data_IF_544923408920
#
_entry.id   IF_544923408920
#
_cell.length_a   1.000
_cell.length_b   1.000
_cell.length_c   1.000
_cell.angle_alpha   90.00
_cell.angle_beta   90.00
_cell.angle_gamma   90.00
#
_symmetry.space_group_name_H-M   'P 1'
#
loop_
_entity.id
_entity.type
_entity.pdbx_description
1 polymer ?
#
# COMPACT_ATOMS: atom_id res chain seq x y z
N UNK A 1 14.96 15.17 68.33
CA UNK A 1 14.96 14.16 67.44
C UNK A 1 14.09 14.62 66.49
N UNK A 2 14.61 14.95 65.07
CA UNK A 2 14.57 15.34 63.72
C UNK A 2 13.94 14.68 62.81
N UNK A 3 12.55 14.02 62.45
CA UNK A 3 12.15 13.09 61.86
C UNK A 3 12.46 13.83 60.19
N UNK A 4 13.04 13.07 59.19
CA UNK A 4 13.28 13.32 57.85
C UNK A 4 12.26 12.57 56.89
N UNK A 5 11.35 13.38 56.51
CA UNK A 5 10.53 12.08 55.75
C UNK A 5 11.30 12.11 54.61
N UNK A 6 11.82 10.88 53.75
CA UNK A 6 12.22 11.27 52.56
C UNK A 6 10.94 10.66 51.86
N UNK A 7 10.91 11.40 50.44
CA UNK A 7 9.78 11.10 49.24
C UNK A 7 10.60 10.58 48.78
N UNK A 8 9.93 9.23 48.12
CA UNK A 8 10.65 8.79 47.02
C UNK A 8 9.28 8.36 45.71
N UNK A 9 9.98 10.06 44.50
CA UNK A 9 9.55 9.83 43.81
C UNK A 9 9.34 9.01 42.99
N UNK A 10 8.27 8.10 42.63
CA UNK A 10 8.35 7.04 41.48
C UNK A 10 8.18 7.62 40.24
N UNK A 11 9.19 7.80 39.20
CA UNK A 11 9.18 8.02 38.08
C UNK A 11 8.47 7.15 37.06
N UNK A 12 7.61 6.99 36.80
CA UNK A 12 6.62 6.24 35.77
C UNK A 12 7.27 6.17 34.52
N UNK A 13 8.10 5.90 34.24
CA UNK A 13 8.42 5.39 32.71
C UNK A 13 7.59 4.64 31.78
N UNK A 14 6.75 5.78 30.92
CA UNK A 14 6.10 5.25 30.37
C UNK A 14 6.74 4.81 29.41
N UNK A 15 6.94 3.45 28.95
CA UNK A 15 7.73 3.18 27.75
C UNK A 15 6.30 2.72 26.74
N UNK A 16 6.58 3.78 25.79
CA UNK A 16 5.71 3.21 24.69
C UNK A 16 6.10 2.30 23.82
N UNK A 17 5.40 1.08 24.37
CA UNK A 17 6.09 -0.28 23.68
C UNK A 17 5.86 -0.12 22.14
N UNK A 18 6.50 0.56 21.31
CA UNK A 18 6.82 0.19 19.80
C UNK A 18 6.18 -0.64 19.45
N UNK A 19 5.60 -1.37 18.42
CA UNK A 19 5.52 -3.35 17.84
C UNK A 19 6.70 -3.38 17.60
N UNK A 20 7.10 -4.49 17.04
CA UNK A 20 8.50 -4.75 16.48
C UNK A 20 8.76 -4.49 15.27
N UNK A 21 7.92 -3.94 14.72
CA UNK A 21 7.88 -3.78 13.43
C UNK A 21 8.73 -2.44 12.84
N UNK A 22 8.73 -1.78 11.80
CA UNK A 22 9.79 -0.83 11.12
C UNK A 22 8.67 0.37 11.73
N UNK A 23 9.24 1.79 12.16
CA UNK A 23 8.90 3.17 11.93
C UNK A 23 9.64 4.20 11.64
N UNK A 24 9.30 5.24 11.65
CA UNK A 24 9.66 6.35 11.30
C UNK A 24 10.64 6.87 12.40
N UNK A 25 11.78 7.91 12.25
CA UNK A 25 12.82 8.18 13.01
C UNK A 25 12.98 9.68 12.95
N UNK A 26 12.44 10.62 12.79
CA UNK A 26 12.71 12.31 11.37
C UNK A 26 12.65 11.67 10.58
N UNK A 27 14.19 11.75 9.54
CA UNK A 27 14.19 11.29 8.53
C UNK A 27 14.48 9.83 7.88
N UNK A 28 14.61 9.01 8.65
CA UNK A 28 14.97 7.92 8.59
C UNK A 28 14.27 6.42 8.71
N UNK A 29 13.58 5.70 7.82
CA UNK A 29 12.96 4.24 8.69
C UNK A 29 13.47 3.53 9.55
N UNK A 30 13.40 3.26 10.58
CA UNK A 30 14.00 2.35 11.53
C UNK A 30 13.44 1.21 12.08
N UNK A 31 14.55 0.03 12.49
CA UNK A 31 14.23 -1.27 13.20
C UNK A 31 13.35 -1.24 14.79
N UNK A 32 12.61 -2.08 15.36
CA UNK A 32 12.44 -2.18 16.72
C UNK A 32 13.73 -1.53 17.71
N UNK A 33 15.57 -2.03 17.18
CA UNK A 33 16.31 -1.70 17.70
C UNK A 33 16.85 0.05 17.78
N UNK A 34 15.95 0.67 16.23
CA UNK A 34 16.38 2.11 16.35
C UNK A 34 17.22 2.20 14.89
N UNK A 35 17.55 1.36 14.57
CA UNK A 35 18.81 0.92 13.41
C UNK A 35 18.32 1.28 11.87
N UNK A 36 18.84 2.60 11.26
CA UNK A 36 18.23 2.43 9.95
C UNK A 36 18.08 1.35 9.36
N UNK A 37 17.05 1.27 7.95
CA UNK A 37 16.63 0.19 7.14
C UNK A 37 16.80 0.82 6.25
N UNK A 38 17.45 0.87 5.27
CA UNK A 38 16.99 1.43 3.52
C UNK A 38 16.82 0.53 3.14
N UNK A 39 15.24 0.61 2.96
CA UNK A 39 14.20 -0.96 2.27
C UNK A 39 14.70 -0.76 0.56
N UNK A 40 15.11 -2.45 0.46
CA UNK A 40 15.49 -2.29 -1.03
C UNK A 40 14.46 -3.64 -1.35
N UNK A 41 13.45 -3.03 -1.98
CA UNK A 41 12.73 -3.70 -2.62
C UNK A 41 12.22 -4.46 -3.99
N UNK A 42 11.60 -4.85 -4.11
CA UNK A 42 10.96 -5.74 -5.23
C UNK A 42 9.30 -5.60 -5.42
N UNK A 43 8.82 -5.48 -6.17
CA UNK A 43 7.38 -5.83 -6.68
C UNK A 43 7.13 -7.07 -7.51
N UNK A 44 6.22 -7.67 -7.10
CA UNK A 44 5.90 -8.87 -7.82
C UNK A 44 4.34 -7.99 -8.96
N UNK A 45 5.00 -7.43 -9.76
CA UNK A 45 4.26 -6.77 -11.03
C UNK A 45 3.31 -7.91 -11.87
N UNK A 46 2.14 -7.75 -12.09
CA UNK A 46 1.73 -8.87 -12.76
C UNK A 46 0.87 -9.80 -11.94
N UNK A 47 1.36 -10.03 -11.14
CA UNK A 47 0.74 -10.84 -9.94
C UNK A 47 -0.90 -11.25 -9.64
N UNK A 48 -1.16 -9.86 -8.40
CA UNK A 48 -2.35 -9.60 -8.10
C UNK A 48 -3.17 -8.80 -9.17
N UNK A 49 -2.46 -7.70 -9.45
CA UNK A 49 -3.13 -7.06 -10.76
C UNK A 49 -2.28 -7.13 -12.21
N UNK A 50 -2.87 -7.52 -12.84
CA UNK A 50 -2.07 -7.44 -14.52
C UNK A 50 -2.35 -6.19 -15.16
N UNK A 51 -1.09 -5.84 -15.88
CA UNK A 51 -1.01 -4.59 -16.56
C UNK A 51 -0.63 -4.99 -17.55
N UNK A 52 -1.64 -4.20 -18.82
CA UNK A 52 -1.31 -4.20 -20.11
C UNK A 52 -0.44 -4.71 -20.90
N UNK A 53 0.64 -3.44 -20.00
CA UNK A 53 1.71 -3.15 -21.08
C UNK A 53 2.95 -4.67 -20.29
N UNK A 54 2.60 -4.79 -18.82
CA UNK A 54 3.46 -5.41 -18.50
C UNK A 54 3.47 -7.18 -19.16
N UNK A 55 1.77 -7.59 -19.52
CA UNK A 55 1.81 -8.30 -19.93
C UNK A 55 1.37 -8.77 -21.46
N UNK A 56 2.25 -7.51 -22.08
CA UNK A 56 2.36 -7.75 -23.39
C UNK A 56 0.73 -7.39 -24.46
N UNK A 57 -0.16 -7.09 -23.66
CA UNK A 57 -1.58 -6.93 -24.20
C UNK A 57 -2.24 -5.48 -24.52
N UNK A 58 -1.53 -4.50 -24.20
CA UNK A 58 -1.90 -3.12 -24.60
C UNK A 58 -2.69 -2.77 -26.11
N UNK A 59 -2.22 -3.64 -27.23
CA UNK A 59 -2.67 -3.06 -28.09
C UNK A 59 -4.15 -3.79 -28.24
N UNK A 60 -4.49 -4.24 -27.37
CA UNK A 60 -6.03 -5.09 -27.33
C UNK A 60 -6.73 -5.17 -26.11
N UNK A 61 -6.14 -5.00 -25.16
CA UNK A 61 -6.43 -5.06 -23.53
C UNK A 61 -5.34 -4.56 -22.55
N UNK A 62 -5.79 -3.22 -21.87
CA UNK A 62 -4.56 -2.39 -21.62
C UNK A 62 -4.69 -3.05 -19.95
N UNK A 63 -6.21 -2.92 -19.40
CA UNK A 63 -6.04 -3.26 -18.33
C UNK A 63 -6.89 -4.48 -17.75
N UNK A 64 -6.88 -5.01 -16.61
CA UNK A 64 -6.85 -6.26 -15.97
C UNK A 64 -8.43 -6.92 -16.02
N UNK A 65 -9.50 -5.95 -16.50
CA UNK A 65 -10.71 -6.36 -16.50
C UNK A 65 -11.28 -6.24 -17.63
N UNK A 66 -10.12 -5.83 -19.12
CA UNK A 66 -10.16 -6.24 -20.17
C UNK A 66 -9.66 -7.24 -20.62
N UNK A 67 -8.78 -7.61 -19.93
CA UNK A 67 -7.94 -8.65 -20.38
C UNK A 67 -9.24 -10.03 -19.68
N UNK A 68 -9.06 -9.79 -18.51
CA UNK A 68 -10.43 -10.85 -18.42
C UNK A 68 -11.48 -11.44 -19.31
N UNK A 69 -12.19 -9.81 -20.28
CA UNK A 69 -13.08 -9.92 -20.68
C UNK A 69 -12.56 -10.90 -22.06
N UNK A 70 -11.30 -10.69 -22.74
CA UNK A 70 -10.85 -11.33 -23.56
C UNK A 70 -10.75 -12.57 -23.43
N UNK A 71 -10.50 -13.29 -21.97
CA UNK A 71 -10.13 -14.46 -21.85
C UNK A 71 -11.86 -15.34 -21.32
N UNK A 72 -12.34 -14.50 -20.77
CA UNK A 72 -13.87 -14.90 -20.91
C UNK A 72 -14.59 -15.11 -22.52
N UNK A 73 -14.14 -14.33 -23.61
CA UNK A 73 -14.37 -14.16 -24.95
C UNK A 73 -14.02 -16.38 -25.46
N UNK A 74 -12.67 -16.27 -24.97
CA UNK A 74 -11.42 -16.77 -25.23
C UNK A 74 -11.70 -18.86 -24.96
N UNK A 75 -12.41 -18.38 -23.61
CA UNK A 75 -12.53 -19.97 -22.92
C UNK A 75 -13.50 -20.05 -21.69
N UNK A 76 -14.47 -19.12 -21.89
CA UNK A 76 -15.42 -18.78 -20.98
C UNK A 76 -14.96 -18.82 -19.47
N UNK A 77 -16.25 -18.26 -18.81
CA UNK A 77 -15.94 -17.64 -17.51
C UNK A 77 -15.32 -18.83 -16.42
N UNK A 78 -15.50 -20.03 -16.40
CA UNK A 78 -15.30 -21.02 -15.44
C UNK A 78 -13.79 -21.30 -15.83
N UNK A 79 -13.13 -21.39 -16.92
CA UNK A 79 -11.72 -21.64 -16.93
C UNK A 79 -11.09 -20.42 -17.09
N UNK A 80 -11.96 -19.23 -17.32
CA UNK A 80 -11.38 -17.72 -16.65
C UNK A 80 -10.62 -17.60 -15.10
N UNK A 81 -11.57 -18.03 -14.39
CA UNK A 81 -11.52 -18.14 -13.07
C UNK A 81 -10.25 -18.95 -12.61
N UNK A 82 -10.07 -20.07 -13.63
CA UNK A 82 -8.90 -21.72 -13.61
C UNK A 82 -7.52 -20.68 -13.72
N UNK A 83 -7.53 -19.94 -15.11
CA UNK A 83 -6.85 -18.91 -15.29
C UNK A 83 -5.87 -18.06 -13.81
N UNK A 84 -7.05 -17.84 -13.96
CA UNK A 84 -6.28 -16.51 -12.76
C UNK A 84 -6.07 -17.19 -11.69
N UNK A 85 -6.51 -18.59 -10.89
CA UNK A 85 -6.19 -18.71 -9.40
C UNK A 85 -5.18 -19.71 -9.65
N UNK A 86 -4.63 -20.13 -11.18
CA UNK A 86 -3.25 -20.96 -11.49
C UNK A 86 -2.41 -19.60 -11.74
N UNK A 87 -2.19 -18.39 -12.21
CA UNK A 87 -1.69 -17.17 -12.61
C UNK A 87 -1.09 -16.65 -10.90
N UNK A 88 -2.11 -17.12 -10.04
CA UNK A 88 -1.62 -16.28 -9.02
C UNK A 88 -1.03 -17.64 -7.85
N UNK A 89 -1.17 -18.68 -7.95
CA UNK A 89 -0.41 -19.55 -7.38
C UNK A 89 0.76 -19.53 -8.05
N UNK A 90 1.32 -19.41 -9.14
CA UNK A 90 2.63 -19.53 -9.99
C UNK A 90 3.42 -18.41 -10.15
N UNK A 91 2.64 -17.51 -10.23
CA UNK A 91 3.47 -15.98 -10.77
C UNK A 91 4.33 -15.56 -9.79
N UNK A 92 4.13 -15.77 -8.46
CA UNK A 92 5.05 -15.50 -7.58
C UNK A 92 5.04 -16.31 -6.05
N UNK A 93 5.99 -16.86 -5.93
CA UNK A 93 6.07 -18.04 -5.23
C UNK A 93 7.31 -17.96 -3.97
N UNK A 94 6.81 -18.88 -2.92
CA UNK A 94 8.29 -19.00 -2.05
C UNK A 94 9.50 -18.95 -2.63
N UNK A 95 10.05 -20.12 -3.97
CA UNK A 95 11.10 -19.94 -4.48
C UNK A 95 11.92 -17.70 -4.81
N UNK A 96 10.46 -17.43 -5.53
CA UNK A 96 10.95 -16.35 -5.42
C UNK A 96 11.49 -15.08 -4.53
N UNK A 97 10.78 -15.33 -3.52
CA UNK A 97 10.90 -14.93 -1.96
C UNK A 97 12.56 -15.44 -1.36
N UNK A 98 12.72 -16.67 -1.47
CA UNK A 98 13.97 -17.17 -1.05
C UNK A 98 15.00 -16.70 -1.88
N UNK A 99 15.14 -16.10 -3.54
CA UNK A 99 15.66 -15.89 -4.48
C UNK A 99 16.18 -14.41 -4.00
N UNK A 100 15.14 -13.24 -3.82
CA UNK A 100 15.29 -11.83 -3.42
C UNK A 100 16.09 -11.75 -2.28
N UNK A 101 15.88 -12.95 -1.36
CA UNK A 101 16.48 -12.71 0.22
C UNK A 101 18.15 -13.10 0.32
N UNK A 102 18.24 -14.09 -1.25
CA UNK A 102 19.53 -14.77 -1.19
C UNK A 102 20.44 -13.41 -2.29
N UNK A 103 19.65 -12.44 -3.22
CA UNK A 103 20.36 -11.35 -3.80
C UNK A 103 20.54 -10.00 -2.79
N UNK A 104 20.12 -10.28 -1.50
CA UNK A 104 20.27 -9.07 -0.60
C UNK A 104 18.92 -8.08 -0.64
N UNK A 105 17.82 -8.69 -1.49
CA UNK A 105 16.60 -7.78 -0.72
C UNK A 105 15.92 -7.92 0.20
N UNK A 106 15.42 -6.63 1.38
CA UNK A 106 14.72 -7.27 2.84
C UNK A 106 13.62 -6.54 2.63
N UNK A 107 13.12 -6.15 1.19
CA UNK A 107 11.32 -5.92 1.44
C UNK A 107 10.62 -6.40 -0.41
N UNK A 108 9.01 -6.33 -0.12
CA UNK A 108 8.54 -6.92 -1.09
C UNK A 108 7.06 -5.84 -0.98
N UNK A 109 7.17 -5.09 -2.20
CA UNK A 109 5.72 -3.92 -2.06
C UNK A 109 4.49 -4.71 -2.59
N UNK A 110 3.86 -5.60 -2.30
CA UNK A 110 2.67 -6.34 -3.17
C UNK A 110 1.70 -5.20 -3.93
N UNK A 111 1.45 -5.25 -4.86
CA UNK A 111 0.54 -4.54 -5.31
C UNK A 111 -0.75 -5.30 -5.60
N UNK A 112 -1.65 -4.82 -4.59
CA UNK A 112 -2.86 -5.32 -4.58
C UNK A 112 -4.23 -4.94 -5.43
N UNK A 113 -5.46 -5.65 -5.63
CA UNK A 113 -6.07 -5.50 -6.27
C UNK A 113 -7.63 -4.92 -5.36
N UNK A 114 -8.23 -4.11 -4.83
CA UNK A 114 -9.47 -4.45 -4.08
C UNK A 114 -10.53 -5.36 -4.31
N UNK A 115 -10.67 -5.79 -5.28
CA UNK A 115 -11.24 -6.95 -5.64
C UNK A 115 -10.98 -8.33 -5.48
N UNK A 116 -9.33 -8.54 -4.86
CA UNK A 116 -9.09 -9.90 -3.95
C UNK A 116 -9.69 -9.89 -2.61
N UNK A 117 -10.19 -8.73 -1.82
CA UNK A 117 -10.44 -8.60 -1.12
C UNK A 117 -12.07 -8.54 -0.24
N UNK A 118 -12.44 -7.75 -1.53
CA UNK A 118 -14.07 -7.49 -0.97
C UNK A 118 -15.13 -7.22 -2.96
N UNK A 119 -16.23 -7.32 -2.93
CA UNK A 119 -16.71 -7.04 -4.34
C UNK A 119 -16.53 -5.37 -4.24
N UNK A 120 -17.08 -5.17 -6.12
CA UNK A 120 -17.28 -3.65 -6.51
C UNK A 120 -18.10 -3.70 -5.60
N UNK A 121 -18.89 -2.11 -5.60
CA UNK A 121 -19.80 -1.74 -4.83
C UNK A 121 -20.98 -1.88 -5.63
N UNK A 122 -20.66 -2.11 -7.00
CA UNK A 122 -22.64 -2.83 -7.70
C UNK A 122 -22.53 -4.19 -7.41
N UNK A 123 -21.67 -5.08 -7.19
CA UNK A 123 -22.15 -6.27 -6.62
C UNK A 123 -22.66 -6.57 -5.33
N UNK A 124 -22.28 -5.69 -4.54
CA UNK A 124 -22.91 -5.65 -3.24
C UNK A 124 -24.19 -5.98 -3.11
N UNK A 125 -24.54 -6.90 -2.24
CA UNK A 125 -26.33 -7.75 -2.21
C UNK A 125 -26.91 -6.31 -1.40
N UNK A 126 -26.45 -5.22 -0.70
CA UNK A 126 -27.08 -4.57 -0.05
C UNK A 126 -25.96 -3.10 0.09
N UNK A 127 -26.54 -2.22 -0.28
CA UNK A 127 -25.57 -1.11 -0.83
C UNK A 127 -25.28 -0.41 0.38
N UNK A 128 -23.68 -0.12 0.30
CA UNK A 128 -22.67 0.28 1.92
C UNK A 128 -22.68 -0.84 2.40
N UNK A 129 -22.51 -2.08 2.07
CA UNK A 129 -21.83 -3.19 2.87
C UNK A 129 -20.97 -3.42 1.90
N UNK A 130 -20.11 -4.46 3.01
CA UNK A 130 -18.85 -4.81 2.39
C UNK A 130 -18.61 -5.85 2.46
N UNK A 131 -18.39 -7.67 1.80
CA UNK A 131 -18.68 -8.24 1.43
C UNK A 131 -16.80 -8.99 1.30
N UNK A 132 -16.49 -9.73 2.41
CA UNK A 132 -15.69 -9.82 2.30
C UNK A 132 -14.93 -11.13 1.72
N UNK A 133 -13.54 -10.89 0.77
CA UNK A 133 -13.27 -11.88 -0.09
C UNK A 133 -11.61 -12.64 0.65
N UNK A 134 -11.45 -13.56 1.19
CA UNK A 134 -10.34 -14.33 1.76
C UNK A 134 -9.32 -14.57 1.00
N UNK A 135 -9.08 -13.94 -0.26
CA UNK A 135 -8.03 -14.89 -1.99
C UNK A 135 -7.36 -13.55 -1.38
N UNK A 136 -7.05 -12.48 -1.19
CA UNK A 136 -6.21 -11.50 -0.99
C UNK A 136 -5.87 -11.75 0.20
N UNK A 137 -6.22 -11.91 1.17
CA UNK A 137 -5.53 -12.48 2.12
C UNK A 137 -4.62 -13.12 2.37
N UNK A 138 -5.42 -14.58 2.13
CA UNK A 138 -4.29 -15.88 2.34
C UNK A 138 -3.24 -15.77 1.23
N UNK A 139 -3.07 -15.34 0.20
CA UNK A 139 -1.93 -14.31 -0.62
C UNK A 139 -1.02 -13.51 0.49
N UNK A 140 -1.72 -12.60 1.12
CA UNK A 140 -0.36 -11.97 1.88
C UNK A 140 -0.29 -12.94 2.92
N UNK A 141 -0.66 -13.31 3.44
CA UNK A 141 -0.34 -14.78 4.55
C UNK A 141 1.00 -15.53 4.10
N UNK A 142 0.37 -16.08 2.88
CA UNK A 142 1.90 -16.38 2.02
C UNK A 142 3.35 -16.28 2.03
N UNK A 143 3.03 -14.81 1.35
CA UNK A 143 4.13 -13.70 1.71
C UNK A 143 4.88 -13.59 2.88
N UNK A 144 3.65 -13.39 3.35
CA UNK A 144 4.45 -13.00 4.97
C UNK A 144 5.09 -14.32 5.78
N UNK A 145 4.66 -15.64 5.65
CA UNK A 145 5.32 -16.61 5.55
C UNK A 145 6.58 -17.04 5.24
N UNK A 146 6.60 -16.97 3.91
CA UNK A 146 7.81 -17.05 3.10
C UNK A 146 8.94 -15.78 3.54
N UNK A 147 8.18 -14.88 3.59
CA UNK A 147 9.44 -13.23 4.19
C UNK A 147 10.21 -13.26 5.16
N UNK A 148 9.33 -13.68 6.52
CA UNK A 148 9.97 -13.96 7.97
C UNK A 148 11.16 -14.30 8.30
N UNK A 149 11.00 -15.83 7.59
CA UNK A 149 12.05 -16.49 7.66
C UNK A 149 13.56 -15.95 7.55
N UNK A 150 12.89 -14.83 6.70
CA UNK A 150 14.49 -14.03 5.75
C UNK A 150 14.65 -12.20 6.32
N UNK A 151 13.85 -12.18 7.13
CA UNK A 151 13.91 -11.07 7.90
C UNK A 151 13.30 -9.77 6.68
N UNK A 152 12.88 -10.19 5.56
CA UNK A 152 12.14 -9.32 4.56
C UNK A 152 10.58 -8.82 5.34
N UNK A 153 10.65 -7.27 5.32
CA UNK A 153 8.96 -6.67 5.26
C UNK A 153 8.34 -6.65 4.16
N UNK A 154 7.28 -6.63 4.37
CA UNK A 154 6.13 -6.52 3.07
C UNK A 154 5.54 -5.32 3.32
N UNK A 155 5.61 -4.33 2.33
CA UNK A 155 4.83 -3.19 2.37
C UNK A 155 3.48 -3.89 1.22
N UNK A 156 2.32 -3.45 1.99
CA UNK A 156 1.00 -3.58 1.32
C UNK A 156 0.54 -2.34 0.49
N UNK A 157 0.12 -2.18 -0.71
CA UNK A 157 0.46 -1.28 -1.57
C UNK A 157 -1.31 -1.63 -2.41
N UNK A 158 -2.32 -0.77 -2.20
CA UNK A 158 -3.24 -0.82 -2.88
C UNK A 158 -3.16 0.20 -4.55
N UNK A 159 -2.78 -0.81 -5.19
CA UNK A 159 -2.36 -0.91 -6.63
C UNK A 159 -3.46 -0.46 -7.67
N UNK A 160 -4.56 -0.73 -7.25
CA UNK A 160 -6.09 -0.61 -7.56
C UNK A 160 -7.07 -1.00 -6.51
N UNK A 161 -7.51 0.52 -6.51
CA UNK A 161 -8.59 0.58 -5.35
C UNK A 161 -9.99 1.15 -6.21
N UNK A 162 -11.18 0.61 -5.03
CA UNK A 162 -12.30 0.27 -5.39
C UNK A 162 -13.02 1.42 -6.09
N UNK A 163 -13.24 1.54 -7.41
CA UNK A 163 -13.60 2.05 -8.66
C UNK A 163 -12.13 2.91 -9.60
N UNK A 164 -11.26 2.53 -9.25
CA UNK A 164 -9.89 2.75 -9.81
C UNK A 164 -9.55 4.98 -9.45
N UNK A 165 -8.33 4.86 -9.30
CA UNK A 165 -7.77 5.90 -8.75
C UNK A 165 -7.40 6.93 -9.82
N UNK A 166 -6.88 6.35 -10.89
CA UNK A 166 -6.43 6.95 -12.02
C UNK A 166 -7.25 7.42 -13.50
N UNK A 167 -7.13 7.81 -14.72
CA UNK A 167 -7.77 8.49 -15.41
C UNK A 167 -7.53 7.71 -16.25
N UNK A 168 -6.33 6.64 -16.63
CA UNK A 168 -5.43 5.86 -17.21
C UNK A 168 -5.83 4.03 -16.92
N UNK A 169 -6.58 3.36 -17.66
CA UNK A 169 -6.89 2.14 -16.98
C UNK A 169 -5.74 0.94 -16.56
N UNK A 170 -4.68 1.38 -17.46
CA UNK A 170 -3.80 0.42 -17.46
C UNK A 170 -3.20 0.12 -16.08
N UNK A 171 -3.14 0.73 -15.05
CA UNK A 171 -2.23 0.70 -14.27
C UNK A 171 -3.23 0.50 -12.51
N UNK A 172 -4.51 1.18 -12.98
CA UNK A 172 -5.40 0.81 -11.60
C UNK A 172 -6.73 0.08 -11.81
N UNK A 173 -6.70 -0.67 -12.94
CA UNK A 173 -8.07 -1.26 -13.26
C UNK A 173 -9.44 -0.21 -13.31
N UNK A 174 -9.38 0.79 -13.79
CA UNK A 174 -10.43 1.68 -14.16
C UNK A 174 -11.23 1.39 -14.65
N UNK A 175 -12.39 1.29 -14.41
CA UNK A 175 -13.55 1.27 -15.67
C UNK A 175 -14.54 2.20 -15.71
N UNK A 176 -14.18 3.10 -16.96
CA UNK A 176 -14.77 4.26 -17.47
C UNK A 176 -16.29 4.15 -17.67
N UNK A 177 -16.72 3.51 -17.40
CA UNK A 177 -18.53 2.97 -17.89
C UNK A 177 -18.80 3.15 -16.15
N UNK A 178 -18.38 3.04 -15.20
CA UNK A 178 -18.62 3.13 -14.02
C UNK A 178 -17.60 3.89 -13.41
N UNK A 179 -18.52 4.64 -12.16
CA UNK A 179 -18.05 5.82 -11.12
C UNK A 179 -16.49 5.36 -10.64
N UNK A 180 -16.00 6.49 -10.83
CA UNK A 180 -14.20 6.48 -9.99
C UNK A 180 -14.26 6.38 -8.38
N UNK A 181 -13.12 5.97 -7.92
CA UNK A 181 -13.03 6.48 -6.71
C UNK A 181 -13.24 7.77 -6.25
N UNK A 182 -12.43 8.72 -7.45
CA UNK A 182 -12.80 10.17 -6.50
C UNK A 182 -14.43 10.88 -6.91
N UNK A 183 -15.11 9.90 -7.88
CA UNK A 183 -16.99 10.41 -8.26
C UNK A 183 -17.22 9.87 -7.16
N UNK A 184 -17.20 8.43 -6.32
CA UNK A 184 -17.93 7.68 -5.60
C UNK A 184 -17.86 8.02 -4.08
N UNK A 185 -18.77 8.56 -3.25
CA UNK A 185 -18.64 8.63 -1.96
C UNK A 185 -18.44 6.89 -1.01
N UNK A 186 -19.12 5.69 -1.95
CA UNK A 186 -19.11 4.94 -1.70
C UNK A 186 -18.26 3.55 -1.87
N UNK A 187 -17.67 4.22 -3.26
CA UNK A 187 -16.07 3.33 -3.24
C UNK A 187 -14.99 4.20 -2.47
N UNK A 188 -15.25 5.34 -1.79
CA UNK A 188 -13.91 5.90 -0.85
C UNK A 188 -14.15 5.32 0.57
N UNK A 189 -15.76 5.24 1.11
CA UNK A 189 -16.32 4.47 2.40
C UNK A 189 -15.49 2.89 2.42
N UNK A 190 -15.78 2.44 1.29
CA UNK A 190 -14.85 1.05 0.92
C UNK A 190 -13.94 0.95 1.10
N UNK A 191 -13.04 1.91 0.68
CA UNK A 191 -11.56 2.16 0.58
C UNK A 191 -11.08 2.02 2.48
N UNK A 192 -11.58 2.96 2.94
CA UNK A 192 -11.38 3.08 4.38
C UNK A 192 -11.66 1.54 4.72
N UNK A 193 -12.99 1.17 4.65
CA UNK A 193 -13.49 -0.04 5.39
C UNK A 193 -12.18 -1.27 4.70
N UNK A 194 -11.90 -1.46 3.68
CA UNK A 194 -11.06 -2.26 3.54
C UNK A 194 -9.14 -1.55 4.04
N UNK A 195 -9.06 -0.79 4.19
CA UNK A 195 -7.70 -0.65 4.82
C UNK A 195 -7.96 -1.04 6.37
N UNK A 196 -9.16 -0.55 7.06
CA UNK A 196 -8.83 -0.76 8.53
C UNK A 196 -9.01 -2.20 8.71
N UNK A 197 -9.83 -3.09 7.61
CA UNK A 197 -9.78 -4.51 8.34
C UNK A 197 -8.00 -5.29 7.86
N UNK A 198 -7.52 -4.99 6.39
CA UNK A 198 -6.03 -5.08 6.48
C UNK A 198 -5.05 -4.91 7.52
N UNK A 199 -5.39 -3.61 8.01
CA UNK A 199 -4.65 -3.23 8.97
C UNK A 199 -4.71 -4.46 10.61
N UNK A 200 -6.26 -4.65 10.78
CA UNK A 200 -6.87 -5.12 12.28
C UNK A 200 -6.28 -7.03 12.13
N UNK A 201 -6.10 -7.03 10.93
CA UNK A 201 -5.77 -8.04 10.66
C UNK A 201 -4.15 -8.65 11.15
N UNK A 202 -3.90 -7.46 10.33
CA UNK A 202 -2.00 -7.12 10.56
C UNK A 202 -1.44 -6.55 11.32
N UNK A 203 -2.06 -5.83 12.49
CA UNK A 203 -1.48 -4.89 13.56
C UNK A 203 -0.48 -5.56 14.49
N UNK A 204 -0.60 -6.89 14.38
CA UNK A 204 0.55 -7.22 15.28
C UNK A 204 1.60 -8.53 14.79
N UNK A 205 1.71 -8.38 13.24
CA UNK A 205 2.86 -8.43 12.25
C UNK A 205 4.12 -7.97 12.33
N UNK A 206 5.27 -8.17 12.81
CA UNK A 206 6.12 -7.42 12.80
C UNK A 206 6.99 -7.42 11.41
N UNK A 207 6.58 -8.43 9.88
CA UNK A 207 7.23 -8.23 9.22
C UNK A 207 6.16 -7.42 7.88
N UNK A 208 5.25 -6.96 8.53
CA UNK A 208 4.44 -5.44 7.81
C UNK A 208 5.25 -4.40 7.88
N UNK A 209 5.90 -4.05 6.87
CA UNK A 209 6.63 -2.64 6.43
C UNK A 209 5.91 -1.62 6.51
N UNK A 210 4.71 -1.95 6.16
CA UNK A 210 3.63 -0.66 6.21
C UNK A 210 2.69 -0.95 5.19
N UNK A 211 1.71 0.44 5.12
CA UNK A 211 0.82 0.78 4.37
C UNK A 211 0.65 1.68 3.19
N UNK A 212 0.85 1.23 2.00
CA UNK A 212 0.68 2.29 0.89
C UNK A 212 -0.40 2.34 0.45
N UNK A 213 -0.91 3.70 0.70
CA UNK A 213 -2.33 3.54 0.94
C UNK A 213 -3.40 3.66 -0.38
N UNK A 214 -2.69 4.62 -1.90
CA UNK A 214 -3.02 4.82 -2.93
C UNK A 214 -1.79 4.19 -4.17
N UNK A 215 -1.63 3.83 -5.15
CA UNK A 215 -0.99 3.68 -5.99
C UNK A 215 -1.02 4.76 -6.81
N UNK A 216 -0.09 5.56 -7.31
CA UNK A 216 -0.23 6.23 -8.35
C UNK A 216 -1.28 7.01 -9.08
N UNK A 217 -2.02 8.43 -8.21
CA UNK A 217 -2.99 8.66 -8.49
C UNK A 217 -2.49 9.35 -9.80
N UNK A 218 -3.78 9.32 -10.66
CA UNK A 218 -3.71 10.39 -11.93
C UNK A 218 -4.94 10.91 -12.13
N UNK A 219 -5.56 11.84 -11.84
CA UNK A 219 -6.77 13.00 -12.30
C UNK A 219 -6.84 13.88 -11.82
N UNK A 220 -7.38 14.58 -12.32
CA UNK A 220 -7.83 16.49 -12.18
C UNK A 220 -8.43 16.37 -11.05
N UNK A 221 -7.75 16.40 -9.63
CA UNK A 221 -8.07 16.98 -8.52
C UNK A 221 -7.14 17.94 -7.62
N UNK A 222 -8.43 19.09 -8.10
CA UNK A 222 -7.86 20.76 -7.63
C UNK A 222 -6.83 20.94 -6.64
N UNK A 223 -5.73 21.34 -6.51
CA UNK A 223 -4.92 21.12 -5.58
C UNK A 223 -4.59 19.67 -4.30
N UNK A 224 -5.14 19.10 -4.97
CA UNK A 224 -5.10 17.70 -4.04
C UNK A 224 -5.95 17.44 -2.88
N UNK A 225 -6.75 18.34 -2.89
CA UNK A 225 -7.80 18.73 -1.89
C UNK A 225 -8.20 17.06 -1.87
N UNK A 226 -9.07 16.65 -2.35
CA UNK A 226 -9.54 15.33 -2.22
C UNK A 226 -8.80 13.93 -2.00
N UNK A 227 -8.04 13.92 -2.66
CA UNK A 227 -6.96 13.02 -2.50
C UNK A 227 -6.36 12.61 -1.21
N UNK A 228 -5.79 14.22 -0.39
CA UNK A 228 -5.92 14.16 1.10
C UNK A 228 -6.63 13.86 1.73
N UNK A 229 -8.04 14.63 1.71
CA UNK A 229 -9.00 14.00 2.65
C UNK A 229 -8.93 11.98 2.82
N UNK A 230 -9.30 11.51 1.24
CA UNK A 230 -8.91 10.24 1.29
C UNK A 230 -8.50 9.39 2.36
N UNK A 231 -6.76 10.25 1.89
CA UNK A 231 -5.66 9.67 2.60
C UNK A 231 -5.94 9.73 4.19
N UNK A 232 -6.90 11.12 4.90
CA UNK A 232 -6.73 11.28 6.05
C UNK A 232 -7.96 10.01 6.61
N UNK A 233 -9.14 9.82 6.14
CA UNK A 233 -9.67 8.86 6.08
C UNK A 233 -9.35 7.46 6.27
N UNK A 234 -8.94 7.12 5.50
CA UNK A 234 -7.57 5.77 5.71
C UNK A 234 -7.13 5.85 6.65
N UNK A 235 -6.51 6.94 6.81
CA UNK A 235 -5.37 6.80 8.07
C UNK A 235 -5.90 6.67 9.25
N UNK A 236 -7.09 7.41 9.73
CA UNK A 236 -8.13 7.29 10.65
C UNK A 236 -8.72 5.66 10.75
N UNK A 237 -8.86 5.33 9.86
CA UNK A 237 -9.31 4.06 9.88
C UNK A 237 -8.57 3.08 10.36
N UNK A 238 -7.25 3.08 9.64
CA UNK A 238 -6.05 2.44 10.34
C UNK A 238 -5.88 2.45 12.14
N UNK A 239 -5.88 3.63 12.37
CA UNK A 239 -5.43 4.41 13.23
C UNK A 239 -6.26 3.85 14.44
N UNK A 240 -7.82 3.18 14.41
CA UNK A 240 -8.50 2.94 14.96
C UNK A 240 -8.16 1.49 15.34
N UNK A 241 -7.55 0.85 14.34
CA UNK A 241 -7.00 -0.42 14.98
C UNK A 241 -5.32 -1.03 15.37
N UNK A 242 -4.45 0.02 14.41
CA UNK A 242 -3.41 -0.71 14.17
C UNK A 242 -2.72 0.97 14.66
N UNK A 243 -2.00 1.49 15.61
CA UNK A 243 -1.51 2.54 15.84
C UNK A 243 0.28 2.54 15.96
N UNK A 244 0.65 1.18 14.93
CA UNK A 244 2.13 1.30 14.88
C UNK A 244 2.82 1.35 13.61
N UNK A 245 1.78 0.20 12.61
CA UNK A 245 2.77 0.48 11.69
C UNK A 245 2.54 1.72 10.15
N UNK A 246 4.05 1.67 9.63
CA UNK A 246 4.10 3.32 8.54
C UNK A 246 2.70 3.18 7.66
N UNK A 247 2.32 4.41 7.52
CA UNK A 247 1.54 5.12 6.32
C UNK A 247 2.43 5.30 5.59
N UNK A 248 2.13 5.07 4.36
CA UNK A 248 2.77 5.62 3.21
C UNK A 248 1.88 6.01 2.52
N UNK A 249 2.13 7.41 1.93
CA UNK A 249 1.25 7.73 1.11
C UNK A 249 2.07 8.73 -0.74
N UNK A 250 1.59 8.34 -1.54
CA UNK A 250 2.15 8.87 -2.76
C UNK A 250 1.27 10.52 -3.26
N UNK A 251 2.03 10.71 -3.90
CA UNK A 251 1.15 12.13 -4.60
C UNK A 251 0.88 11.79 -5.84
N UNK A 252 -0.14 12.84 -6.69
CA UNK A 252 -1.20 12.74 -7.51
C UNK A 252 0.37 12.82 -8.84
N UNK A 253 -0.16 12.75 -10.20
CA UNK A 253 0.71 12.61 -11.17
C UNK A 253 1.76 11.31 -11.56
N UNK A 254 1.20 10.04 -10.82
CA UNK A 254 1.81 9.02 -10.80
C UNK A 254 3.11 9.16 -9.60
N UNK A 255 2.45 9.30 -8.49
CA UNK A 255 3.30 9.37 -7.42
C UNK A 255 4.49 10.68 -7.03
N UNK A 256 4.59 11.74 -8.44
CA UNK A 256 5.20 12.86 -8.54
C UNK A 256 4.39 14.25 -7.95
N UNK A 257 3.56 14.20 -7.50
CA UNK A 257 2.79 15.12 -7.22
C UNK A 257 2.27 15.82 -5.94
N UNK A 258 3.05 15.96 -4.92
CA UNK A 258 2.62 16.56 -3.25
C UNK A 258 2.18 17.54 -3.17
N UNK A 259 2.20 18.75 -4.19
CA UNK A 259 1.32 19.90 -3.24
C UNK A 259 -0.33 19.34 -2.75
N UNK A 260 -0.42 20.14 -1.42
CA UNK A 260 -1.62 19.41 -0.51
C UNK A 260 -1.70 18.36 0.19
N UNK A 261 -0.47 17.69 0.05
CA UNK A 261 -0.12 16.82 0.96
C UNK A 261 0.54 17.01 1.79
N UNK A 262 0.95 18.08 2.24
CA UNK A 262 1.45 18.59 3.35
C UNK A 262 1.07 19.79 4.29
N UNK A 263 1.52 19.61 5.28
CA UNK A 263 2.74 19.16 6.29
C UNK A 263 1.71 17.79 6.18
N UNK A 264 2.60 16.14 6.88
CA UNK A 264 2.33 15.31 7.42
C UNK A 264 0.94 15.36 8.50
N UNK A 265 0.34 14.10 8.50
CA UNK A 265 -0.88 14.20 9.49
C UNK A 265 -0.81 13.18 10.24
N UNK A 266 0.31 12.39 10.17
CA UNK A 266 0.50 11.34 10.68
C UNK A 266 1.94 10.91 11.17
N UNK A 267 2.23 10.66 12.78
CA UNK A 267 3.71 10.81 13.10
C UNK A 267 4.51 9.45 12.88
N UNK A 268 4.30 8.71 12.05
CA UNK A 268 4.32 7.29 11.46
C UNK A 268 4.19 7.63 10.02
N UNK A 269 4.45 8.05 9.61
CA UNK A 269 4.33 8.61 7.82
C UNK A 269 5.64 8.44 6.96
N UNK A 270 5.30 8.45 5.98
CA UNK A 270 6.67 8.18 4.96
C UNK A 270 6.08 8.64 3.29
N UNK A 271 6.74 9.39 2.57
CA UNK A 271 6.39 9.93 1.53
C UNK A 271 6.88 9.28 0.27
N UNK A 272 6.01 8.35 -0.23
CA UNK A 272 6.68 7.35 -1.53
C UNK A 272 6.39 8.73 -2.67
N UNK A 273 7.37 8.02 -3.77
CA UNK A 273 7.37 8.83 -5.22
C UNK A 273 7.92 8.15 -6.00
N UNK A 274 7.54 8.03 -6.98
CA UNK A 274 8.11 6.75 -8.39
C UNK A 274 8.79 7.72 -9.61
N UNK A 275 9.98 7.71 -9.58
CA UNK A 275 11.08 8.19 -10.45
C UNK A 275 11.77 7.00 -11.69
N UNK A 276 10.57 6.85 -13.11
CA UNK A 276 10.96 6.10 -14.22
C UNK A 276 12.03 6.61 -15.15
N UNK A 277 12.36 8.02 -15.31
CA UNK A 277 13.08 8.55 -16.22
C UNK A 277 14.80 8.54 -15.83
N UNK A 278 15.40 8.08 -16.65
CA UNK A 278 16.70 7.29 -17.23
C UNK A 278 17.64 8.08 -15.90
N UNK A 279 17.87 9.70 -16.15
CA UNK A 279 19.30 10.56 -15.62
C UNK A 279 18.54 9.90 -13.90
N UNK A 280 20.24 10.14 -13.71
CA UNK A 280 20.47 10.21 -11.97
C UNK A 280 21.83 10.94 -11.91
N UNK A 281 21.42 12.45 -11.97
CA UNK A 281 22.20 13.52 -11.54
C UNK A 281 21.75 13.98 -10.20
N UNK A 282 22.75 14.66 -9.75
CA UNK A 282 22.08 15.61 -8.45
C UNK A 282 21.31 16.61 -9.17
N UNK A 283 20.18 16.36 -8.33
CA UNK A 283 19.23 17.74 -8.69
C UNK A 283 17.98 17.41 -9.19
N UNK A 284 18.16 15.60 -9.54
CA UNK A 284 17.06 14.75 -10.44
C UNK A 284 15.20 14.67 -9.00
N UNK A 285 16.32 14.93 -7.84
CA UNK A 285 15.49 14.69 -6.51
C UNK A 285 15.48 16.60 -5.88
N UNK A 286 15.54 17.22 -6.60
CA UNK A 286 15.58 18.78 -5.62
C UNK A 286 13.35 19.19 -5.34
N UNK A 287 13.04 18.32 -6.44
CA UNK A 287 11.64 19.05 -6.00
C UNK A 287 10.92 17.92 -5.03
N UNK A 288 11.59 16.67 -4.46
CA UNK A 288 11.24 16.06 -3.52
C UNK A 288 11.31 16.01 -2.12
N UNK A 289 13.04 16.27 -2.23
CA UNK A 289 13.77 16.48 -0.49
C UNK A 289 13.41 17.76 -0.25
N UNK A 290 12.97 18.48 -0.65
CA UNK A 290 12.37 19.90 0.42
C UNK A 290 11.54 18.92 1.52
N UNK A 291 10.76 18.78 1.42
CA UNK A 291 9.17 17.70 2.01
C UNK A 291 10.19 17.07 3.29
N UNK A 292 11.37 16.45 2.87
CA UNK A 292 12.33 15.53 3.59
C UNK A 292 12.88 16.57 4.70
N UNK A 293 13.24 17.91 4.77
CA UNK A 293 14.06 18.43 5.36
C UNK A 293 13.02 19.56 6.20
N UNK A 294 12.29 19.91 5.79
CA UNK A 294 10.92 20.76 5.88
C UNK A 294 10.05 20.16 7.36
N UNK A 295 9.64 19.16 6.90
CA UNK A 295 8.91 18.06 7.68
C UNK A 295 9.59 17.15 8.15
N UNK A 296 10.58 16.78 8.56
CA UNK A 296 11.88 15.49 9.11
C UNK A 296 11.13 14.73 9.22
N UNK A 297 10.63 14.15 7.97
CA UNK A 297 9.65 13.24 7.55
C UNK A 297 11.18 12.04 6.38
N UNK A 298 10.85 10.71 6.15
CA UNK A 298 11.20 9.50 5.32
C UNK A 298 10.66 10.10 4.00
N UNK A 299 11.55 10.02 2.99
CA UNK A 299 11.48 9.83 1.75
C UNK A 299 11.09 8.36 1.42
N UNK A 300 10.90 7.81 0.63
CA UNK A 300 10.81 6.20 -0.20
C UNK A 300 10.53 6.25 -1.31
N UNK A 301 11.36 5.63 -2.74
CA UNK A 301 11.46 5.48 -4.00
C UNK A 301 10.64 4.08 -4.42
#
# INVERSE_FOLDING_TARGET
>A
MRNYVLFISLIFTVSFGWSQGLHTQGTQIVNSNGEEVLLRGYGPGGWQIMEGYMMQTSGFAGSQHEIKERLVDLMGETNTEVFFDKWRENHFTQRDVDSLAAWGFNSIRIPMHYNLFTLPIEEEAVPGENTWIETGFELIDDVLEWAAPHDIYVILDMHAAPGGQGAGSEINDYDPSKPSLWESQENRDKLVALWTRIADRYKDNEWIGGYDLINETHCDLPGNALLREVFEDITVGIRSVDPNHIIFIEGNSYANDHSGLTPPWDNNMVYSFHKYWSTNNPGDLDWILPIRTQYNVPLWM
#
